data_IF_384434255179
#
_entry.id   IF_384434255179
#
_cell.length_a   1.000
_cell.length_b   1.000
_cell.length_c   1.000
_cell.angle_alpha   90.00
_cell.angle_beta   90.00
_cell.angle_gamma   90.00
#
_symmetry.space_group_name_H-M   'P 1'
#
loop_
_entity.id
_entity.type
_entity.pdbx_description
1 polymer ?
#
# COMPACT_ATOMS: atom_id res chain seq x y z
N UNK A 1 -73.86 -5.19 -48.75
CA UNK A 1 -72.52 -4.02 -49.48
C UNK A 1 -72.45 -2.81 -48.46
N UNK A 2 -71.41 -3.20 -47.22
CA UNK A 2 -71.34 -2.17 -46.33
C UNK A 2 -70.54 -2.50 -45.39
N UNK A 3 -69.04 -2.87 -45.87
CA UNK A 3 -68.57 -3.20 -44.39
C UNK A 3 -66.89 -2.15 -45.26
N UNK A 4 -66.68 -1.21 -46.00
CA UNK A 4 -65.41 -0.76 -46.41
C UNK A 4 -65.42 0.48 -45.50
N UNK A 5 -66.15 0.99 -45.16
CA UNK A 5 -66.29 2.32 -44.11
C UNK A 5 -65.65 2.43 -43.08
N UNK A 6 -65.43 0.91 -42.02
CA UNK A 6 -65.29 1.03 -40.74
C UNK A 6 -63.64 0.72 -40.67
N UNK A 7 -62.97 -0.07 -41.37
CA UNK A 7 -61.73 -0.18 -41.47
C UNK A 7 -60.88 0.61 -41.66
N UNK A 8 -61.39 1.64 -42.81
CA UNK A 8 -60.38 3.12 -43.29
C UNK A 8 -60.36 4.17 -41.30
N UNK A 9 -61.72 3.99 -40.59
CA UNK A 9 -61.69 4.66 -39.43
C UNK A 9 -61.11 3.59 -38.01
N UNK A 10 -60.84 2.26 -37.91
CA UNK A 10 -60.03 2.10 -36.89
C UNK A 10 -58.62 2.08 -37.02
N UNK A 11 -57.95 2.12 -38.18
CA UNK A 11 -56.35 2.68 -38.49
C UNK A 11 -56.20 3.88 -38.46
N UNK A 12 -56.83 4.43 -38.67
CA UNK A 12 -56.60 5.66 -38.32
C UNK A 12 -56.81 6.77 -37.20
N UNK A 13 -57.59 5.85 -35.91
CA UNK A 13 -57.47 5.99 -34.20
C UNK A 13 -56.13 4.96 -33.38
N UNK A 14 -55.80 4.07 -34.57
CA UNK A 14 -54.68 3.37 -34.33
C UNK A 14 -53.55 4.37 -34.07
N UNK A 15 -53.25 4.83 -35.28
CA UNK A 15 -52.47 6.06 -35.27
C UNK A 15 -52.46 7.05 -34.50
N UNK A 16 -53.24 7.75 -34.53
CA UNK A 16 -53.22 8.67 -33.54
C UNK A 16 -52.98 8.86 -32.02
N UNK A 17 -52.86 7.33 -31.77
CA UNK A 17 -52.79 6.81 -30.35
C UNK A 17 -51.07 7.04 -30.37
N UNK A 18 -50.53 6.67 -31.02
CA UNK A 18 -49.08 6.90 -30.94
C UNK A 18 -48.11 8.19 -30.94
N UNK A 19 -49.10 9.61 -31.00
CA UNK A 19 -48.08 10.25 -30.35
C UNK A 19 -47.53 10.90 -29.21
N UNK A 20 -48.39 9.95 -27.98
CA UNK A 20 -47.79 10.03 -26.71
C UNK A 20 -46.37 8.89 -26.57
N UNK A 21 -46.63 8.10 -27.60
CA UNK A 21 -45.42 7.00 -27.14
C UNK A 21 -43.88 7.61 -27.22
N UNK A 22 -43.68 8.37 -28.48
CA UNK A 22 -42.88 8.75 -28.58
C UNK A 22 -42.40 9.86 -27.62
N UNK A 23 -43.29 10.52 -27.14
CA UNK A 23 -42.68 11.45 -26.08
C UNK A 23 -42.43 11.10 -24.73
N UNK A 24 -43.36 9.70 -24.09
CA UNK A 24 -42.82 8.60 -22.87
C UNK A 24 -41.62 8.24 -23.00
N UNK A 25 -41.13 7.78 -24.51
CA UNK A 25 -39.57 7.10 -24.86
C UNK A 25 -38.57 7.94 -24.96
N UNK A 26 -38.77 9.47 -25.14
CA UNK A 26 -37.87 10.34 -24.62
C UNK A 26 -37.68 10.79 -23.44
N UNK A 27 -38.74 10.51 -22.78
CA UNK A 27 -38.72 10.66 -21.54
C UNK A 27 -37.65 9.75 -20.18
N UNK A 28 -38.31 8.57 -20.85
CA UNK A 28 -37.55 7.32 -20.35
C UNK A 28 -35.78 7.36 -20.39
N UNK A 29 -35.79 7.89 -21.72
CA UNK A 29 -34.23 8.02 -22.32
C UNK A 29 -33.64 9.07 -21.60
N UNK A 30 -34.08 10.44 -21.19
CA UNK A 30 -33.54 10.97 -20.51
C UNK A 30 -33.43 10.81 -19.26
N UNK A 31 -34.07 10.16 -18.55
CA UNK A 31 -33.96 9.59 -17.14
C UNK A 31 -32.87 8.62 -16.97
N UNK A 32 -33.05 7.66 -18.06
CA UNK A 32 -31.77 6.33 -18.34
C UNK A 32 -30.57 7.43 -18.06
N UNK A 33 -30.38 8.61 -19.55
CA UNK A 33 -29.13 9.22 -19.42
C UNK A 33 -28.64 9.35 -17.87
N UNK A 34 -29.93 10.27 -17.43
CA UNK A 34 -29.57 11.30 -15.86
C UNK A 34 -28.54 10.29 -15.30
N UNK A 35 -29.07 9.14 -14.48
CA UNK A 35 -29.30 8.33 -13.86
C UNK A 35 -27.64 7.28 -14.23
N UNK A 36 -27.31 7.14 -15.83
CA UNK A 36 -26.33 7.08 -15.95
C UNK A 36 -24.65 8.00 -15.63
N UNK A 37 -25.11 9.16 -16.05
CA UNK A 37 -24.78 10.12 -15.43
C UNK A 37 -24.20 10.88 -14.16
N UNK A 38 -25.05 10.43 -13.18
CA UNK A 38 -24.78 10.71 -11.75
C UNK A 38 -24.12 9.24 -11.50
N UNK A 39 -24.49 8.06 -11.97
CA UNK A 39 -23.33 6.99 -11.63
C UNK A 39 -22.02 7.41 -12.03
N UNK A 40 -21.63 7.79 -13.17
CA UNK A 40 -20.23 7.67 -13.94
C UNK A 40 -19.56 9.34 -12.79
N UNK A 41 -20.91 10.13 -12.19
CA UNK A 41 -20.02 11.05 -10.99
C UNK A 41 -19.50 9.89 -9.91
N UNK A 42 -20.52 9.26 -9.48
CA UNK A 42 -20.36 8.96 -8.18
C UNK A 42 -18.95 7.85 -7.95
N UNK A 43 -18.77 6.89 -9.13
CA UNK A 43 -17.81 6.18 -9.33
C UNK A 43 -16.77 7.03 -9.49
N UNK A 44 -16.26 8.38 -10.51
CA UNK A 44 -15.15 9.09 -10.67
C UNK A 44 -15.04 9.43 -9.25
N UNK A 45 -15.84 9.84 -8.35
CA UNK A 45 -15.87 10.68 -7.14
C UNK A 45 -14.80 9.51 -6.00
N UNK A 46 -15.43 8.35 -6.37
CA UNK A 46 -15.17 7.12 -6.14
C UNK A 46 -13.78 6.48 -6.04
N UNK A 47 -13.11 6.50 -6.98
CA UNK A 47 -12.24 6.54 -7.71
C UNK A 47 -11.24 7.46 -7.40
N UNK A 48 -10.83 8.83 -7.22
CA UNK A 48 -10.42 9.89 -7.01
C UNK A 48 -10.28 9.50 -5.52
N UNK A 49 -11.34 9.41 -4.64
CA UNK A 49 -11.34 8.86 -2.95
C UNK A 49 -10.35 8.13 -2.85
N UNK A 50 -10.31 6.96 -3.45
CA UNK A 50 -9.47 6.19 -3.28
C UNK A 50 -7.43 6.37 -3.65
N UNK A 51 -7.75 7.24 -5.11
CA UNK A 51 -6.75 7.23 -5.50
C UNK A 51 -5.77 8.54 -4.46
N UNK A 52 -6.57 8.88 -3.77
CA UNK A 52 -5.92 10.42 -2.67
C UNK A 52 -5.55 9.37 -1.41
N UNK A 53 -6.68 8.76 -0.92
CA UNK A 53 -6.19 7.62 -0.20
C UNK A 53 -4.88 6.93 -0.23
N UNK A 54 -5.05 6.20 -1.56
CA UNK A 54 -3.24 5.43 -1.55
C UNK A 54 -2.36 6.20 -1.95
N UNK A 55 -2.81 7.55 -2.55
CA UNK A 55 -1.36 8.29 -2.59
C UNK A 55 -0.60 8.70 -1.29
N UNK A 56 -1.74 9.14 0.27
CA UNK A 56 -1.42 9.32 1.12
C UNK A 56 -0.72 7.95 2.12
N UNK A 57 -1.09 7.13 1.57
CA UNK A 57 -0.42 5.49 2.25
C UNK A 57 0.77 5.45 1.36
N UNK A 58 1.28 5.54 0.24
CA UNK A 58 2.55 6.07 -0.41
C UNK A 58 2.90 6.71 0.10
N UNK A 59 2.68 7.97 0.21
CA UNK A 59 3.49 8.92 1.07
C UNK A 59 4.48 8.60 1.95
N UNK A 60 3.37 8.03 3.35
CA UNK A 60 3.79 7.46 4.27
C UNK A 60 4.72 6.17 4.49
N UNK A 61 4.20 5.04 3.29
CA UNK A 61 5.15 4.24 3.11
C UNK A 61 6.71 4.67 2.70
N UNK A 62 6.83 5.62 2.01
CA UNK A 62 8.27 6.29 1.59
C UNK A 62 9.06 7.06 2.20
N UNK A 63 8.26 7.45 3.09
CA UNK A 63 8.92 8.57 4.34
C UNK A 63 9.49 7.75 5.14
N UNK A 64 8.65 6.77 6.11
CA UNK A 64 9.10 5.54 6.95
C UNK A 64 10.42 4.34 5.70
N UNK A 65 10.53 4.24 5.19
CA UNK A 65 11.53 3.70 4.30
C UNK A 65 12.87 4.44 4.04
N UNK A 66 12.60 5.55 3.44
CA UNK A 66 13.34 6.60 3.80
C UNK A 66 14.14 7.00 5.11
N UNK A 67 13.79 7.08 6.13
CA UNK A 67 14.29 7.15 7.46
C UNK A 67 14.68 5.77 7.97
N UNK A 68 14.29 4.57 7.24
CA UNK A 68 15.14 3.25 7.55
C UNK A 68 16.27 3.29 6.55
N UNK A 69 16.75 3.93 5.27
CA UNK A 69 17.70 3.69 4.55
C UNK A 69 18.53 5.02 5.22
N UNK A 70 18.43 6.02 6.14
CA UNK A 70 19.29 6.72 6.49
C UNK A 70 19.83 5.92 7.80
N UNK A 71 19.30 5.52 8.50
CA UNK A 71 19.89 4.74 9.58
C UNK A 71 20.18 3.41 8.89
N UNK A 72 20.10 2.89 7.98
CA UNK A 72 21.09 1.57 7.17
C UNK A 72 22.61 2.39 7.14
N UNK A 73 22.44 3.32 6.63
CA UNK A 73 23.54 4.27 5.75
C UNK A 73 24.78 5.13 7.08
N UNK A 74 24.14 5.07 8.06
CA UNK A 74 24.45 5.82 9.45
C UNK A 74 25.08 4.56 10.10
N UNK A 75 24.48 3.18 9.90
CA UNK A 75 25.23 1.94 10.75
C UNK A 75 26.57 1.18 9.58
N UNK A 76 25.98 1.96 8.57
CA UNK A 76 27.57 1.09 7.45
C UNK A 76 28.59 2.40 7.41
N UNK A 77 28.27 3.17 7.52
CA UNK A 77 29.27 4.44 8.33
C UNK A 77 30.23 4.31 9.17
N UNK A 78 29.18 4.37 10.29
CA UNK A 78 30.02 4.02 11.69
C UNK A 78 30.32 2.44 11.89
N UNK A 79 30.32 1.21 10.83
CA UNK A 79 31.11 0.10 10.68
C UNK A 79 32.19 0.47 10.10
N UNK A 80 32.79 1.31 9.31
CA UNK A 80 33.64 1.36 7.97
C UNK A 80 34.46 0.61 8.19
N UNK A 81 33.82 -0.67 7.26
CA UNK A 81 33.85 -2.33 6.95
C UNK A 81 35.20 -2.19 6.10
N UNK A 82 35.40 -1.56 5.15
CA UNK A 82 36.47 -0.65 4.70
C UNK A 82 37.90 -0.37 4.74
N UNK A 83 38.12 0.30 6.37
CA UNK A 83 38.75 0.38 7.14
C UNK A 83 39.00 -0.75 8.34
N UNK A 84 38.02 -1.02 8.89
CA UNK A 84 38.25 -2.24 9.96
C UNK A 84 38.67 -3.77 9.53
N UNK A 85 38.70 -3.82 8.25
CA UNK A 85 39.16 -5.15 7.81
C UNK A 85 39.09 -6.43 8.30
N UNK A 86 39.51 -7.08 8.92
CA UNK A 86 38.90 -8.11 10.02
C UNK A 86 39.06 -8.24 11.35
N UNK A 87 39.36 -6.86 11.83
CA UNK A 87 39.36 -6.90 13.25
C UNK A 87 38.10 -6.68 13.92
N UNK A 88 37.60 -8.09 14.16
CA UNK A 88 36.08 -8.24 15.05
C UNK A 88 36.05 -6.94 16.02
N UNK A 89 37.24 -7.23 16.93
CA UNK A 89 37.03 -6.19 18.52
C UNK A 89 36.72 -4.57 17.92
N UNK A 90 37.01 -4.39 16.39
CA UNK A 90 37.02 -2.99 16.65
C UNK A 90 35.59 -3.02 15.96
N UNK A 91 35.05 -3.79 15.28
CA UNK A 91 33.66 -3.45 14.31
C UNK A 91 33.00 -3.58 15.81
N UNK A 92 32.54 -5.16 16.79
CA UNK A 92 31.67 -4.64 18.24
C UNK A 92 32.08 -3.34 18.70
N UNK A 93 33.59 -2.53 18.74
CA UNK A 93 33.38 -1.25 19.66
C UNK A 93 32.31 -0.38 18.70
N UNK A 94 32.53 -0.28 17.50
CA UNK A 94 31.70 0.21 16.58
C UNK A 94 30.33 0.00 16.57
N UNK A 95 30.10 -1.23 16.67
CA UNK A 95 28.47 -1.00 16.89
C UNK A 95 28.15 -0.60 18.60
N UNK A 96 28.79 -0.99 19.15
CA UNK A 96 28.73 -0.41 20.64
C UNK A 96 28.01 0.70 21.19
N UNK A 97 29.31 1.97 20.27
CA UNK A 97 28.79 2.90 20.09
C UNK A 97 27.56 3.16 19.05
N UNK A 98 27.28 2.71 18.37
CA UNK A 98 25.87 2.34 17.61
C UNK A 98 24.42 2.71 18.51
N UNK A 99 25.17 1.39 19.14
CA UNK A 99 24.09 1.49 20.25
C UNK A 99 23.55 2.44 21.30
N UNK A 100 24.56 2.83 21.50
CA UNK A 100 24.00 3.77 22.86
C UNK A 100 23.88 5.07 21.98
N UNK A 101 24.03 5.55 20.67
CA UNK A 101 23.14 6.63 19.92
C UNK A 101 21.90 6.35 19.89
N UNK A 102 21.58 4.57 19.53
CA UNK A 102 20.29 4.32 18.87
C UNK A 102 19.48 2.78 19.32
N UNK A 103 18.61 3.45 20.84
CA UNK A 103 17.80 2.45 21.65
C UNK A 103 17.23 1.47 21.01
N UNK A 104 16.93 1.72 19.57
CA UNK A 104 15.91 0.77 18.73
C UNK A 104 16.72 -0.31 17.96
N UNK A 105 17.70 -0.39 18.38
CA UNK A 105 19.13 -0.77 17.96
C UNK A 105 19.22 -2.37 18.76
N UNK A 106 19.49 -3.66 18.48
CA UNK A 106 20.24 -4.44 19.04
C UNK A 106 21.03 -5.29 18.39
N UNK A 107 22.24 -6.06 18.76
CA UNK A 107 22.82 -7.24 17.72
C UNK A 107 23.14 -8.11 18.75
N UNK A 108 23.16 -9.44 18.33
CA UNK A 108 23.60 -10.49 18.60
C UNK A 108 24.80 -11.43 17.98
N UNK A 109 26.09 -11.52 18.71
CA UNK A 109 26.99 -12.37 18.32
C UNK A 109 26.90 -13.94 17.60
N UNK A 110 27.21 -14.02 16.98
CA UNK A 110 27.14 -15.74 16.97
C UNK A 110 28.58 -16.32 16.50
N UNK A 111 28.60 -17.57 17.15
CA UNK A 111 29.28 -18.44 17.33
C UNK A 111 30.23 -19.02 15.69
N UNK A 112 29.71 -18.42 14.15
CA UNK A 112 29.97 -18.53 13.56
C UNK A 112 31.23 -17.63 12.69
N UNK A 113 32.55 -18.08 12.83
CA UNK A 113 33.08 -17.13 12.60
C UNK A 113 33.06 -16.28 11.09
N UNK A 114 32.80 -16.94 10.11
CA UNK A 114 32.04 -16.35 9.06
C UNK A 114 30.53 -14.90 9.41
N UNK A 115 29.96 -15.82 10.12
CA UNK A 115 29.07 -14.38 10.78
C UNK A 115 28.48 -14.30 11.77
N UNK A 116 29.99 -13.09 12.34
CA UNK A 116 29.87 -13.27 13.47
C UNK A 116 29.02 -11.99 14.28
N UNK A 117 28.42 -11.37 13.27
CA UNK A 117 27.49 -10.56 13.95
C UNK A 117 25.61 -11.16 13.19
N UNK A 118 24.71 -10.97 14.05
CA UNK A 118 23.61 -10.99 13.41
C UNK A 118 22.91 -9.28 14.22
N UNK A 119 22.45 -8.41 13.78
CA UNK A 119 22.00 -6.75 13.57
C UNK A 119 20.74 -6.93 13.26
N UNK A 120 20.31 -6.38 14.25
CA UNK A 120 18.19 -6.21 14.46
C UNK A 120 18.09 -4.81 14.55
N UNK A 121 17.43 -3.83 13.91
CA UNK A 121 17.50 -2.17 13.91
C UNK A 121 15.46 -2.54 13.79
N UNK A 122 15.02 -1.46 14.45
CA UNK A 122 13.89 -1.53 14.46
C UNK A 122 13.74 0.11 14.22
N UNK A 123 12.40 0.92 12.98
CA UNK A 123 12.35 2.25 12.66
C UNK A 123 11.12 2.67 13.21
N UNK A 124 10.77 3.55 14.11
CA UNK A 124 9.12 3.35 14.07
C UNK A 124 9.00 4.81 13.77
N UNK A 125 8.22 5.17 13.41
CA UNK A 125 7.53 6.19 12.71
C UNK A 125 7.01 6.91 14.23
N UNK A 126 7.43 8.66 14.53
CA UNK A 126 7.85 9.50 15.39
C UNK A 126 6.50 9.74 15.47
N UNK A 127 5.58 10.31 16.70
CA UNK A 127 4.40 11.03 17.37
C UNK A 127 2.88 10.43 16.60
N UNK A 128 2.79 8.78 16.33
CA UNK A 128 1.48 8.25 16.68
C UNK A 128 1.14 7.59 17.74
N UNK A 129 0.40 7.65 18.18
CA UNK A 129 -0.56 6.56 18.99
C UNK A 129 -0.07 4.98 18.32
N UNK A 130 -0.24 4.68 17.37
CA UNK A 130 0.14 3.46 16.87
C UNK A 130 1.11 3.40 15.73
N UNK A 131 2.36 3.70 15.95
CA UNK A 131 3.62 3.88 15.10
C UNK A 131 3.54 2.94 14.09
N UNK A 132 3.79 2.98 13.30
CA UNK A 132 4.21 2.58 11.38
C UNK A 132 5.72 1.62 12.19
N UNK A 133 6.02 0.39 12.07
CA UNK A 133 7.42 0.08 11.59
C UNK A 133 8.10 -0.68 10.79
N UNK A 134 9.38 0.11 10.75
CA UNK A 134 10.29 -0.90 9.94
C UNK A 134 11.32 -1.83 10.80
N UNK A 135 11.43 -3.29 10.77
CA UNK A 135 12.20 -3.82 11.07
C UNK A 135 13.37 -4.70 10.10
N UNK A 136 14.50 -4.11 10.17
CA UNK A 136 15.56 -4.57 9.48
C UNK A 136 16.39 -5.67 10.21
N UNK A 137 16.78 -6.54 9.45
CA UNK A 137 17.90 -7.67 9.75
C UNK A 137 18.79 -7.55 8.98
N UNK A 138 20.10 -7.79 9.32
CA UNK A 138 21.64 -7.48 8.68
C UNK A 138 22.31 -8.69 9.63
N UNK A 139 23.02 -9.14 8.92
CA UNK A 139 24.01 -10.48 9.04
C UNK A 139 25.52 -9.55 8.07
N UNK A 140 26.48 -9.40 9.50
CA UNK A 140 27.54 -9.38 9.15
C UNK A 140 28.42 -10.75 8.54
N UNK A 141 28.92 -10.91 7.05
CA UNK A 141 29.54 -11.79 6.96
C UNK A 141 31.29 -11.69 6.21
N UNK A 142 32.02 -12.70 6.50
CA UNK A 142 33.50 -12.70 6.41
C UNK A 142 33.63 -13.11 4.59
N UNK A 143 33.69 -12.19 3.78
CA UNK A 143 34.65 -12.17 2.34
C UNK A 143 35.40 -12.42 2.10
N UNK A 144 36.21 -12.46 0.23
CA UNK A 144 37.84 -12.08 1.05
C UNK A 144 39.03 -11.31 1.61
N UNK A 145 38.53 -11.35 2.96
CA UNK A 145 40.34 -10.81 3.78
C UNK A 145 38.63 -9.70 4.20
N UNK A 146 37.76 -9.56 4.15
CA UNK A 146 36.96 -8.07 4.69
C UNK A 146 35.55 -9.16 5.31
N UNK A 147 34.93 -7.89 6.09
CA UNK A 147 33.37 -8.34 6.63
C UNK A 147 32.46 -7.39 5.84
N UNK A 148 31.58 -7.39 5.40
CA UNK A 148 30.40 -7.08 4.91
C UNK A 148 29.28 -7.13 5.15
N UNK A 149 28.19 -6.05 4.92
CA UNK A 149 27.23 -6.50 5.64
C UNK A 149 25.83 -6.95 4.78
N UNK A 150 25.13 -7.96 4.72
CA UNK A 150 23.82 -8.13 4.16
C UNK A 150 22.73 -8.40 4.97
N UNK A 151 21.53 -7.42 4.00
CA UNK A 151 20.44 -7.97 4.67
C UNK A 151 19.83 -9.03 4.61
N UNK A 152 19.02 -9.52 6.02
CA UNK A 152 18.33 -10.57 6.07
C UNK A 152 16.86 -10.65 5.87
N UNK A 153 16.48 -9.68 6.93
CA UNK A 153 15.15 -9.19 6.49
C UNK A 153 15.02 -7.49 6.51
N UNK A 154 13.75 -7.41 6.01
CA UNK A 154 13.70 -5.84 6.11
C UNK A 154 11.69 -6.36 5.81
N UNK A 155 10.68 -5.85 6.85
CA UNK A 155 9.77 -6.17 7.15
C UNK A 155 8.91 -4.91 7.26
N UNK A 156 8.27 -4.30 6.86
CA UNK A 156 7.30 -3.46 7.69
C UNK A 156 5.86 -3.87 7.96
N UNK A 157 5.97 -3.25 9.33
CA UNK A 157 4.15 -3.57 10.56
C UNK A 157 3.72 -2.60 10.59
N UNK A 158 2.05 -2.65 9.69
CA UNK A 158 1.43 -1.55 10.24
C UNK A 158 0.24 -1.81 11.03
N UNK A 159 -0.05 -1.51 12.52
CA UNK A 159 -1.16 -2.07 12.90
C UNK A 159 -2.25 -1.62 12.30
N UNK A 160 -3.39 -2.54 11.95
CA UNK A 160 -4.41 -1.82 11.46
C UNK A 160 -5.48 -1.28 12.35
N UNK A 161 -5.33 -0.16 12.52
CA UNK A 161 -6.58 0.30 13.15
C UNK A 161 -7.55 0.66 12.28
N UNK A 162 -8.78 -0.43 13.07
CA UNK A 162 -10.27 -0.57 12.05
C UNK A 162 -10.73 0.45 12.42
N UNK A 163 -11.02 1.38 11.39
CA UNK A 163 -11.54 2.73 11.73
C UNK A 163 -13.49 2.57 11.38
N UNK A 164 -14.16 2.23 12.37
CA UNK A 164 -15.66 2.36 12.81
C UNK A 164 -15.80 2.81 11.30
N UNK A 165 -15.78 3.75 10.85
CA UNK A 165 -16.27 4.48 9.67
C UNK A 165 -16.00 3.71 7.76
N UNK A 166 -14.78 2.79 8.16
CA UNK A 166 -14.06 2.24 7.34
C UNK A 166 -15.03 0.85 7.07
N UNK A 167 -15.75 0.70 6.49
CA UNK A 167 -16.66 -0.65 6.06
C UNK A 167 -15.71 -1.63 5.93
N UNK A 168 -16.36 -2.72 6.48
CA UNK A 168 -15.77 -4.04 6.61
C UNK A 168 -15.32 -4.86 5.01
N UNK A 169 -14.08 -4.41 4.86
CA UNK A 169 -13.38 -4.87 3.52
C UNK A 169 -13.13 -6.62 3.80
N UNK A 170 -14.38 -7.31 3.28
CA UNK A 170 -13.89 -8.91 3.21
C UNK A 170 -12.49 -8.73 2.32
N UNK A 171 -11.40 -8.93 2.71
CA UNK A 171 -10.35 -8.95 1.74
C UNK A 171 -9.19 -9.59 2.56
N UNK A 172 -9.66 -10.61 3.51
CA UNK A 172 -8.67 -11.99 4.36
C UNK A 172 -8.15 -12.35 3.40
N UNK A 173 -7.60 -12.28 2.04
CA UNK A 173 -6.95 -12.89 1.04
C UNK A 173 -5.48 -13.69 2.00
N UNK A 174 -6.18 -14.54 2.21
CA UNK A 174 -5.18 -15.39 2.93
C UNK A 174 -4.05 -16.48 1.40
N UNK A 175 -2.56 -15.59 1.30
CA UNK A 175 -2.20 -16.14 0.19
C UNK A 175 -1.53 -17.28 1.04
N UNK A 176 -1.51 -18.70 1.16
CA UNK A 176 -0.56 -19.71 1.26
C UNK A 176 0.16 -20.14 0.14
N UNK A 177 1.18 -19.84 0.54
CA UNK A 177 2.64 -20.23 -0.40
C UNK A 177 3.28 -21.52 -0.13
N UNK A 178 2.70 -22.52 -1.66
CA UNK A 178 3.25 -24.10 -1.32
C UNK A 178 4.11 -24.15 -2.12
#
# INVERSE_FOLDING_TARGET
MNGKGNEMQTVKNHLQNNRGATSVLIMIMMIILMVFGVAALTTSVASRKLAQKNAGWLTEYYALQGEAQVVYAHLDEALNLADAGEDISRIEASLNRFLQENTNCSFQRTDLESQPFIINMKVRESGKEVPKEIQMGFILYKGEGRYHLKATKWLQYQAEIFDPEDEPHFSDINIKIK
#
